data_IF_234220513833
#
_entry.id   IF_234220513833
#
_cell.length_a   1.000
_cell.length_b   1.000
_cell.length_c   1.000
_cell.angle_alpha   90.00
_cell.angle_beta   90.00
_cell.angle_gamma   90.00
#
_symmetry.space_group_name_H-M   'P 1'
#
loop_
_entity.id
_entity.type
_entity.pdbx_description
1 polymer ?
#
# COMPACT_ATOMS: atom_id res chain seq x y z
N UNK A 1 12.92 -35.61 42.44
CA UNK A 1 13.82 -34.26 41.58
C UNK A 1 13.56 -34.66 40.10
N UNK A 2 12.50 -34.41 38.84
CA UNK A 2 13.29 -33.87 38.00
C UNK A 2 12.58 -32.56 37.32
N UNK A 3 13.41 -31.19 37.47
CA UNK A 3 12.85 -30.54 36.84
C UNK A 3 13.29 -30.68 35.21
N UNK A 4 11.96 -30.58 34.37
CA UNK A 4 12.41 -30.28 32.95
C UNK A 4 12.12 -28.97 32.48
N UNK A 5 13.80 -28.38 32.31
CA UNK A 5 13.73 -26.80 31.15
C UNK A 5 13.07 -26.57 30.52
N UNK A 6 12.50 -25.55 30.75
CA UNK A 6 11.87 -25.10 29.14
C UNK A 6 12.59 -24.07 28.28
N UNK A 7 12.58 -25.00 27.35
CA UNK A 7 13.58 -24.66 26.01
C UNK A 7 12.64 -22.95 25.58
N UNK A 8 12.96 -22.11 26.03
CA UNK A 8 12.68 -20.73 25.10
C UNK A 8 13.47 -20.49 24.51
N UNK A 9 13.33 -21.16 23.02
CA UNK A 9 13.73 -20.59 22.03
C UNK A 9 12.97 -18.98 21.95
N UNK A 10 13.58 -17.73 21.84
CA UNK A 10 12.95 -16.55 20.86
C UNK A 10 13.71 -16.36 20.04
N UNK A 11 12.49 -17.31 19.17
CA UNK A 11 12.81 -16.76 17.74
C UNK A 11 12.73 -15.27 17.49
N UNK A 12 13.94 -14.61 17.72
CA UNK A 12 14.36 -13.02 17.06
C UNK A 12 13.72 -13.12 15.89
N UNK A 13 12.81 -12.18 16.29
CA UNK A 13 12.17 -11.48 14.88
C UNK A 13 12.71 -10.90 14.27
N UNK A 14 13.25 -11.31 13.45
CA UNK A 14 14.10 -10.46 12.08
C UNK A 14 13.15 -9.55 11.48
N UNK A 15 13.31 -8.13 11.97
CA UNK A 15 13.20 -6.81 11.60
C UNK A 15 13.17 -6.76 9.96
N UNK A 16 12.12 -6.96 9.29
CA UNK A 16 12.16 -7.21 7.37
C UNK A 16 12.15 -5.81 7.16
N UNK A 17 13.34 -5.76 6.52
CA UNK A 17 13.62 -4.03 5.86
C UNK A 17 13.16 -4.36 4.55
N UNK A 18 11.85 -3.59 4.27
CA UNK A 18 11.05 -3.44 3.08
C UNK A 18 12.20 -2.40 1.98
N UNK A 19 12.61 -2.98 0.97
CA UNK A 19 12.99 -2.09 -0.18
C UNK A 19 11.89 -1.68 -1.29
N UNK A 20 12.09 -0.65 -2.11
CA UNK A 20 11.62 -0.70 -3.05
C UNK A 20 11.48 -1.26 -4.29
N UNK A 21 12.16 -2.84 -4.64
CA UNK A 21 11.83 -3.70 -5.35
C UNK A 21 10.99 -4.78 -4.45
N UNK A 22 10.97 -4.87 -3.56
CA UNK A 22 9.94 -5.48 -2.15
C UNK A 22 8.45 -4.88 -2.12
N UNK A 23 8.83 -3.57 -2.32
CA UNK A 23 7.45 -2.89 -2.67
C UNK A 23 6.55 -3.37 -4.17
N UNK A 24 7.14 -3.15 -4.92
CA UNK A 24 6.89 -3.02 -6.60
C UNK A 24 6.40 -4.68 -6.79
N UNK A 25 7.57 -5.49 -6.04
CA UNK A 25 6.88 -7.27 -6.28
C UNK A 25 5.34 -6.71 -5.38
N UNK A 26 5.55 -6.69 -3.83
CA UNK A 26 4.20 -6.48 -3.36
C UNK A 26 2.64 -5.89 -4.55
N UNK A 27 2.84 -4.63 -4.73
CA UNK A 27 1.95 -4.36 -5.70
C UNK A 27 1.68 -4.50 -6.38
N UNK A 28 2.61 -5.24 -7.67
CA UNK A 28 2.37 -6.20 -8.56
C UNK A 28 1.62 -7.70 -8.18
N UNK A 29 1.90 -7.91 -7.40
CA UNK A 29 1.10 -9.28 -6.72
C UNK A 29 -0.21 -8.92 -6.24
N UNK A 30 -0.61 -7.34 -5.95
CA UNK A 30 -2.01 -7.40 -5.16
C UNK A 30 -2.90 -6.59 -6.77
N UNK A 31 -2.27 -5.79 -7.09
CA UNK A 31 -2.81 -5.75 -8.59
C UNK A 31 -3.31 -7.53 -9.40
N UNK A 32 -2.48 -8.52 -9.57
CA UNK A 32 -2.70 -10.32 -10.24
C UNK A 32 -3.73 -10.25 -9.13
N UNK A 33 -3.83 -10.36 -7.61
CA UNK A 33 -4.92 -10.94 -6.94
C UNK A 33 -6.08 -9.72 -7.48
N UNK A 34 -6.04 -8.68 -7.26
CA UNK A 34 -7.16 -8.20 -7.60
C UNK A 34 -7.98 -8.49 -8.99
N UNK A 35 -7.34 -8.84 -9.96
CA UNK A 35 -7.83 -9.54 -11.43
C UNK A 35 -8.33 -10.62 -11.18
N UNK A 36 -7.72 -11.25 -10.46
CA UNK A 36 -8.33 -12.94 -10.48
C UNK A 36 -9.03 -12.98 -9.39
N UNK A 37 -10.04 -11.52 -9.20
CA UNK A 37 -11.20 -11.58 -7.55
C UNK A 37 -10.92 -12.02 -6.70
N UNK A 38 -9.68 -11.87 -6.38
CA UNK A 38 -9.82 -12.21 -4.75
C UNK A 38 -9.29 -11.07 -4.14
N UNK A 39 -9.97 -10.08 -4.39
CA UNK A 39 -10.66 -8.90 -3.35
C UNK A 39 -12.20 -8.99 -3.90
N UNK A 40 -12.79 -9.22 -2.59
CA UNK A 40 -14.32 -9.03 -2.31
C UNK A 40 -14.67 -7.91 -1.46
N UNK A 41 -15.56 -6.81 -2.12
CA UNK A 41 -15.71 -5.76 -1.15
C UNK A 41 -14.38 -4.83 -0.17
N UNK A 42 -13.77 -4.61 -1.54
CA UNK A 42 -12.31 -3.78 -0.82
C UNK A 42 -11.29 -4.37 -0.02
N UNK A 43 -11.89 -6.21 0.12
CA UNK A 43 -11.17 -6.68 0.96
C UNK A 43 -10.54 -7.81 0.31
N UNK A 44 -8.89 -8.21 0.64
CA UNK A 44 -8.27 -9.19 0.13
C UNK A 44 -8.60 -10.46 0.82
N UNK A 45 -8.83 -12.08 0.17
CA UNK A 45 -9.14 -13.20 0.65
C UNK A 45 -7.87 -13.47 1.22
N UNK A 46 -7.89 -14.63 2.36
CA UNK A 46 -7.43 -15.26 2.39
C UNK A 46 -5.97 -16.18 1.75
N UNK A 47 -6.74 -16.70 0.67
CA UNK A 47 -6.53 -17.07 -0.09
C UNK A 47 -5.30 -15.81 -0.92
N UNK A 48 -5.54 -14.73 -1.43
CA UNK A 48 -4.91 -14.00 -2.02
C UNK A 48 -3.19 -13.79 -0.45
N UNK A 49 -3.67 -13.25 0.29
CA UNK A 49 -2.79 -13.42 1.18
C UNK A 49 -1.55 -14.32 1.39
N UNK A 50 -2.01 -15.53 1.81
CA UNK A 50 -1.19 -16.93 0.99
C UNK A 50 -0.18 -16.64 -0.02
N UNK A 51 -1.08 -16.33 -1.11
CA UNK A 51 -0.34 -16.46 -2.53
C UNK A 51 0.16 -15.46 -2.35
N UNK A 52 0.35 -14.51 -2.26
CA UNK A 52 1.02 -12.90 -1.73
C UNK A 52 2.37 -13.11 -1.40
N UNK A 53 2.20 -14.06 0.08
CA UNK A 53 3.70 -14.02 0.77
C UNK A 53 4.28 -15.42 0.12
N UNK A 54 3.91 -16.38 -0.40
CA UNK A 54 4.58 -17.57 -0.88
C UNK A 54 5.26 -17.17 -2.36
N UNK A 55 4.75 -15.85 -2.92
CA UNK A 55 5.53 -15.64 -4.04
C UNK A 55 6.25 -15.05 -3.65
N UNK A 56 6.16 -14.00 -2.79
CA UNK A 56 7.16 -12.83 -2.53
C UNK A 56 8.42 -13.33 -1.25
N UNK A 57 7.96 -14.64 -0.76
CA UNK A 57 9.05 -14.85 0.48
C UNK A 57 9.97 -15.85 -0.59
N UNK A 58 9.46 -16.49 -1.82
CA UNK A 58 10.12 -17.28 -2.81
C UNK A 58 10.91 -16.16 -3.50
N UNK A 59 10.53 -15.12 -4.23
CA UNK A 59 11.66 -14.35 -5.16
C UNK A 59 12.32 -13.63 -4.49
N UNK A 60 12.30 -12.99 -2.80
CA UNK A 60 13.28 -12.42 -2.23
C UNK A 60 14.30 -13.33 -1.60
N UNK A 61 14.00 -14.42 -1.25
CA UNK A 61 14.48 -15.30 -0.12
C UNK A 61 14.27 -14.73 1.72
N UNK A 62 13.20 -14.61 1.17
CA UNK A 62 12.79 -13.73 3.49
C UNK A 62 11.70 -14.54 3.50
N UNK A 63 11.58 -14.92 4.70
CA UNK A 63 10.30 -15.19 5.57
C UNK A 63 9.21 -14.12 5.84
N UNK A 64 8.46 -13.69 5.41
CA UNK A 64 7.32 -13.00 5.25
C UNK A 64 6.32 -13.34 5.70
N UNK A 65 5.75 -12.61 6.85
CA UNK A 65 4.87 -12.99 7.57
C UNK A 65 3.82 -11.94 7.27
N UNK A 66 2.24 -12.60 7.26
CA UNK A 66 1.11 -12.29 7.08
C UNK A 66 0.73 -10.46 7.78
N UNK A 67 1.04 -10.36 9.30
CA UNK A 67 1.21 -8.97 9.55
C UNK A 67 2.15 -8.19 8.85
N UNK A 68 3.61 -8.41 8.45
CA UNK A 68 4.64 -7.86 7.85
C UNK A 68 4.05 -7.41 6.29
N UNK A 69 3.51 -8.10 5.86
CA UNK A 69 2.49 -8.03 4.51
C UNK A 69 1.44 -6.71 4.80
N UNK A 70 0.46 -7.29 5.66
CA UNK A 70 -0.44 -6.11 5.67
C UNK A 70 0.22 -4.43 6.66
N UNK A 71 0.72 -4.92 6.98
CA UNK A 71 1.81 -3.54 7.51
C UNK A 71 2.64 -2.61 6.78
N UNK A 72 2.93 -3.39 5.78
CA UNK A 72 3.33 -2.74 4.64
C UNK A 72 2.77 -2.32 3.72
N UNK A 73 1.69 -2.80 3.32
CA UNK A 73 -0.03 -2.35 2.49
C UNK A 73 -0.51 -1.32 2.96
N UNK A 74 -0.51 -1.10 4.24
CA UNK A 74 -1.02 0.21 4.95
C UNK A 74 0.02 1.19 4.67
N UNK A 75 1.24 0.82 5.02
CA UNK A 75 1.81 2.28 4.88
C UNK A 75 2.17 2.48 3.35
N UNK A 76 2.00 1.67 2.35
CA UNK A 76 1.86 1.93 0.70
C UNK A 76 0.34 2.46 0.42
N UNK A 77 -0.18 2.64 0.90
CA UNK A 77 -2.08 3.22 0.87
C UNK A 77 -1.70 4.46 1.98
N UNK A 78 -0.92 4.58 2.69
CA UNK A 78 -0.52 5.32 3.40
C UNK A 78 -0.19 6.96 3.16
N UNK A 79 0.94 6.48 2.16
CA UNK A 79 1.91 7.07 1.83
C UNK A 79 1.25 7.43 0.24
N UNK A 80 0.69 7.14 -0.73
CA UNK A 80 -0.04 6.79 -1.45
C UNK A 80 -1.44 7.89 -1.78
N UNK A 81 -1.82 7.89 -0.26
CA UNK A 81 -2.98 9.02 -0.03
C UNK A 81 -2.09 10.66 0.58
N UNK A 82 -1.85 10.23 1.05
CA UNK A 82 -0.85 11.69 1.73
C UNK A 82 -0.22 12.09 0.10
N UNK A 83 0.45 11.56 -0.81
CA UNK A 83 0.84 12.34 -2.35
C UNK A 83 -0.48 12.71 -2.55
N UNK A 84 -1.06 11.38 -3.09
CA UNK A 84 -2.85 11.73 -4.23
C UNK A 84 -3.46 12.70 -3.60
N UNK A 85 -3.81 13.09 -1.95
CA UNK A 85 -4.26 14.23 -1.74
C UNK A 85 -3.88 15.59 -1.69
N UNK A 86 -2.22 15.51 -1.33
CA UNK A 86 -0.83 16.54 -1.61
C UNK A 86 -1.32 16.88 -3.14
N UNK A 87 -2.02 16.37 -4.10
CA UNK A 87 -1.77 16.62 -5.68
C UNK A 87 -3.19 17.59 -6.04
N UNK A 88 -4.09 16.51 -5.50
CA UNK A 88 -5.66 17.19 -5.60
C UNK A 88 -6.15 18.38 -4.80
N UNK A 89 -5.28 18.25 -3.59
CA UNK A 89 -5.41 19.43 -3.32
C UNK A 89 -5.23 20.64 -3.65
N UNK A 90 -3.91 21.24 -4.25
CA UNK A 90 -3.51 22.13 -4.77
C UNK A 90 -4.67 22.24 -6.52
N UNK A 91 -4.61 23.48 -6.36
CA UNK A 91 -5.41 24.19 -7.49
C UNK A 91 -4.35 24.23 -9.07
N UNK A 92 -3.21 23.17 -9.20
CA UNK A 92 -2.29 23.03 -9.78
C UNK A 92 -2.52 22.21 -10.89
N UNK A 93 -3.14 22.31 -12.28
CA UNK A 93 -3.48 21.82 -13.09
C UNK A 93 -1.79 21.55 -13.40
N UNK A 94 -1.06 20.32 -13.69
CA UNK A 94 0.07 19.84 -14.43
C UNK A 94 1.07 19.14 -14.13
N UNK A 95 0.27 18.43 -12.85
CA UNK A 95 1.00 17.00 -12.56
C UNK A 95 0.14 15.92 -13.49
N UNK A 96 1.14 15.34 -14.02
CA UNK A 96 0.76 14.00 -14.88
C UNK A 96 2.30 12.82 -14.11
N UNK A 97 1.73 12.06 -14.44
CA UNK A 97 2.47 10.31 -14.41
C UNK A 97 3.53 10.07 -15.97
N UNK A 98 4.18 10.07 -15.38
CA UNK A 98 5.17 9.30 -17.09
C UNK A 98 5.02 7.77 -16.75
N UNK A 99 4.68 7.19 -17.32
CA UNK A 99 5.15 5.57 -17.37
C UNK A 99 6.51 5.61 -18.26
N UNK A 100 6.74 6.10 -19.07
CA UNK A 100 8.30 5.26 -19.24
C UNK A 100 9.70 5.86 -17.91
N UNK A 101 9.48 7.19 -17.76
CA UNK A 101 10.43 7.56 -16.64
C UNK A 101 9.84 7.34 -15.52
N UNK A 102 8.77 6.63 -14.75
CA UNK A 102 7.90 6.49 -13.70
C UNK A 102 8.27 7.26 -12.72
N UNK A 103 8.40 8.86 -13.26
CA UNK A 103 8.09 10.19 -12.41
C UNK A 103 6.65 10.63 -12.27
N UNK A 104 6.41 11.54 -11.90
CA UNK A 104 5.36 12.81 -11.50
C UNK A 104 6.06 13.51 -12.35
N UNK A 105 5.60 14.07 -13.49
CA UNK A 105 5.77 15.48 -14.17
C UNK A 105 4.82 16.42 -14.04
N UNK A 106 5.70 17.58 -13.77
CA UNK A 106 5.22 19.35 -13.56
C UNK A 106 6.44 20.14 -13.87
N UNK A 107 5.50 20.87 -14.03
CA UNK A 107 6.58 22.29 -14.51
C UNK A 107 7.30 22.47 -12.75
N UNK A 108 8.77 23.18 -13.56
CA UNK A 108 9.22 23.55 -12.14
C UNK A 108 8.64 24.41 -11.82
N UNK A 109 8.17 25.70 -11.98
CA UNK A 109 6.98 26.31 -10.89
C UNK A 109 6.22 25.73 -10.47
N UNK A 110 5.64 24.79 -10.37
CA UNK A 110 4.50 23.94 -10.04
C UNK A 110 4.59 23.32 -9.01
N UNK A 111 5.95 22.26 -9.31
CA UNK A 111 7.03 22.02 -8.32
C UNK A 111 7.59 22.70 -7.13
N UNK A 112 8.02 24.25 -7.81
CA UNK A 112 8.09 25.20 -6.68
C UNK A 112 7.37 25.72 -5.56
N UNK A 113 6.31 26.17 -6.33
CA UNK A 113 4.51 25.98 -5.56
C UNK A 113 4.35 25.29 -4.67
N UNK A 114 4.79 24.03 -4.76
CA UNK A 114 4.16 22.47 -4.08
C UNK A 114 4.71 22.45 -2.92
N UNK A 115 6.42 22.50 -2.83
CA UNK A 115 7.22 22.41 -2.31
C UNK A 115 7.33 23.30 -1.12
N UNK A 116 6.81 25.02 -1.71
CA UNK A 116 6.67 25.83 -0.52
C UNK A 116 5.65 25.48 0.07
N UNK A 117 4.50 25.27 -0.49
CA UNK A 117 2.93 24.82 0.35
C UNK A 117 3.42 23.69 1.18
N UNK A 118 4.15 22.89 0.87
CA UNK A 118 4.75 21.51 1.61
C UNK A 118 5.98 20.94 1.35
N UNK A 119 7.05 21.39 1.78
CA UNK A 119 8.40 21.37 1.97
C UNK A 119 8.71 19.54 1.93
N UNK A 120 7.64 18.62 2.58
CA UNK A 120 7.87 16.81 2.35
C UNK A 120 8.04 16.99 0.80
N UNK A 121 7.01 17.21 -0.04
CA UNK A 121 7.27 17.52 -1.41
C UNK A 121 8.35 17.39 -1.80
N UNK A 122 9.53 17.95 -1.46
CA UNK A 122 10.52 18.01 -2.22
C UNK A 122 11.14 16.63 -2.65
N UNK A 123 10.90 15.53 -1.71
CA UNK A 123 11.25 14.16 -1.46
C UNK A 123 10.84 13.45 -2.84
N UNK A 124 9.63 13.73 -3.68
CA UNK A 124 8.86 13.26 -4.33
C UNK A 124 9.16 13.50 -5.99
N UNK A 125 10.05 14.75 -6.21
CA UNK A 125 9.89 15.02 -7.74
C UNK A 125 11.21 14.42 -8.18
N UNK A 126 12.11 13.28 -7.19
CA UNK A 126 13.26 12.44 -7.63
C UNK A 126 12.67 11.44 -7.25
N UNK A 127 11.50 10.57 -6.65
CA UNK A 127 11.30 9.49 -6.36
C UNK A 127 10.68 8.91 -7.60
N UNK A 128 11.12 7.57 -7.73
CA UNK A 128 10.50 6.86 -8.48
C UNK A 128 9.29 6.29 -7.93
N UNK A 129 8.08 6.24 -8.94
CA UNK A 129 6.41 5.48 -8.29
C UNK A 129 6.58 4.77 -9.46
N UNK A 130 7.24 3.39 -9.57
CA UNK A 130 6.79 2.52 -10.73
C UNK A 130 5.41 2.29 -10.73
N UNK A 131 4.46 1.97 -9.65
CA UNK A 131 3.46 1.43 -9.68
C UNK A 131 2.21 2.32 -9.07
N UNK A 132 2.25 3.65 -9.77
CA UNK A 132 1.40 5.06 -9.46
C UNK A 132 -0.01 4.25 -9.93
N UNK A 133 0.08 3.99 -11.17
CA UNK A 133 -1.25 3.43 -11.63
C UNK A 133 -1.92 2.58 -11.20
N UNK A 134 -1.14 1.50 -11.08
CA UNK A 134 -1.46 0.76 -9.74
C UNK A 134 -2.22 0.30 -8.33
N UNK A 135 -1.30 1.69 -7.97
CA UNK A 135 -1.37 2.12 -6.63
C UNK A 135 -3.17 2.98 -6.49
N UNK A 136 -3.18 4.12 -7.47
CA UNK A 136 -4.39 4.45 -7.70
C UNK A 136 -5.66 3.52 -7.71
N UNK A 137 -5.26 2.76 -9.25
CA UNK A 137 -6.17 1.87 -9.18
C UNK A 137 -6.89 0.96 -7.87
N UNK A 138 -6.10 0.59 -7.17
CA UNK A 138 -6.00 -0.56 -5.63
C UNK A 138 -6.87 0.67 -5.08
N UNK A 139 -6.40 1.66 -4.35
CA UNK A 139 -6.43 3.01 -3.34
C UNK A 139 -7.24 3.76 -4.13
N UNK A 140 -7.69 4.49 -4.93
CA UNK A 140 -8.60 5.24 -5.12
C UNK A 140 -10.14 5.13 -5.26
N UNK A 141 -10.95 4.22 -5.37
CA UNK A 141 -11.95 4.02 -5.49
C UNK A 141 -12.32 3.42 -3.70
N UNK A 142 -11.74 2.95 -3.23
CA UNK A 142 -11.64 2.33 -1.50
C UNK A 142 -12.45 3.21 -0.59
N UNK A 143 -12.25 4.95 -1.53
CA UNK A 143 -12.67 6.06 -0.72
C UNK A 143 -14.14 6.54 -0.60
N UNK A 144 -14.86 5.76 -1.58
CA UNK A 144 -16.09 5.61 -1.75
C UNK A 144 -17.31 5.07 -1.20
N UNK A 145 -16.51 3.89 -0.62
CA UNK A 145 -17.19 2.82 0.11
C UNK A 145 -17.79 3.38 1.95
N UNK A 146 -17.36 5.14 2.31
CA UNK A 146 -17.60 5.51 3.42
C UNK A 146 -19.14 5.62 3.64
N UNK A 147 -19.91 4.73 2.30
CA UNK A 147 -21.58 5.10 2.74
C UNK A 147 -21.96 4.20 2.50
N UNK A 148 -22.02 3.33 3.00
CA UNK A 148 -22.68 1.51 3.18
C UNK A 148 -22.35 0.88 4.46
N UNK A 149 -22.10 1.58 5.29
CA UNK A 149 -22.81 1.02 6.88
C UNK A 149 -23.68 1.04 7.17
N UNK A 150 -24.97 0.89 6.81
CA UNK A 150 -26.92 0.45 6.74
C UNK A 150 -26.39 -0.17 7.92
N UNK A 151 -26.36 0.42 9.44
CA UNK A 151 -26.75 -0.24 10.45
C UNK A 151 -27.66 -0.83 10.59
N UNK A 152 -27.13 -2.81 10.96
CA UNK A 152 -28.46 -2.82 10.65
C UNK A 152 -29.23 -3.16 12.38
N UNK A 153 -29.78 -1.94 13.02
CA UNK A 153 -30.64 -1.85 13.88
C UNK A 153 -31.49 -1.12 13.81
N UNK A 154 -32.41 -1.69 13.21
CA UNK A 154 -34.29 -1.53 13.50
C UNK A 154 -35.05 -2.17 12.77
N UNK A 155 -35.50 -3.48 13.16
CA UNK A 155 -36.50 -4.53 12.99
C UNK A 155 -36.94 -4.34 14.58
N UNK A 156 -37.46 -3.81 15.10
CA UNK A 156 -38.78 -4.24 15.84
C UNK A 156 -39.94 -3.16 16.24
N UNK A 157 -40.68 -2.61 15.20
CA UNK A 157 -41.75 -1.91 15.28
C UNK A 157 -42.91 -2.19 14.58
N UNK A 158 -43.64 -3.67 14.56
CA UNK A 158 -44.74 -3.66 14.28
C UNK A 158 -45.71 -4.78 15.33
#
# INVERSE_FOLDING_TARGET
MNKRAADGSVVKKENLTWTDNMDNALVEALVKEDDIGNRVNGTFTSQAYANMIAGLSKEFNKSITKDQLKNRMKTLKGNFSKWYDMYRGTSLSGFSWNSQTKHIEAEDEVWEQLIKANPEAAAFRTKKISNYNQLKMLFSDDRASGSKAETAKEKNAR
#
